data_IF_826805823598
#
_entry.id   IF_826805823598
#
_cell.length_a   1.000
_cell.length_b   1.000
_cell.length_c   1.000
_cell.angle_alpha   90.00
_cell.angle_beta   90.00
_cell.angle_gamma   90.00
#
_symmetry.space_group_name_H-M   'P 1'
#
loop_
_entity.id
_entity.type
_entity.pdbx_description
1 polymer ?
#
# COMPACT_ATOMS: atom_id res chain seq x y z
N UNK A 1 -0.04 -19.96 -36.13
CA UNK A 1 -1.60 -19.32 -34.48
C UNK A 1 -1.18 -19.88 -33.45
N UNK A 2 -0.48 -20.81 -32.53
CA UNK A 2 -0.70 -21.39 -31.43
C UNK A 2 0.24 -19.95 -30.85
N UNK A 3 1.93 -20.28 -31.59
CA UNK A 3 2.66 -19.33 -31.36
C UNK A 3 2.85 -17.90 -31.00
N UNK A 4 1.57 -17.41 -31.81
CA UNK A 4 1.53 -16.17 -32.36
C UNK A 4 0.57 -16.09 -30.71
N UNK A 5 -0.46 -15.98 -30.42
CA UNK A 5 -1.40 -16.15 -29.03
C UNK A 5 -0.58 -16.14 -28.05
N UNK A 6 0.71 -17.07 -27.73
CA UNK A 6 1.33 -17.30 -26.80
C UNK A 6 2.17 -15.76 -26.81
N UNK A 7 2.72 -15.36 -27.76
CA UNK A 7 3.20 -14.30 -27.50
C UNK A 7 2.28 -13.13 -27.41
N UNK A 8 1.24 -13.12 -27.88
CA UNK A 8 0.15 -11.81 -27.74
C UNK A 8 -0.27 -12.17 -26.02
N UNK A 9 -0.17 -12.82 -25.69
CA UNK A 9 -0.95 -12.98 -24.23
C UNK A 9 0.72 -12.93 -22.83
N UNK A 10 1.85 -12.77 -23.44
CA UNK A 10 2.85 -12.76 -23.23
C UNK A 10 3.38 -11.22 -23.29
N UNK A 11 3.13 -10.85 -24.22
CA UNK A 11 2.77 -9.15 -24.55
C UNK A 11 2.16 -8.83 -23.43
N UNK A 12 0.84 -9.10 -23.55
CA UNK A 12 -0.27 -8.64 -22.75
C UNK A 12 -0.09 -8.24 -20.78
N UNK A 13 0.36 -10.10 -20.38
CA UNK A 13 0.48 -9.68 -19.12
C UNK A 13 1.72 -9.08 -19.05
N UNK A 14 2.80 -8.93 -19.72
CA UNK A 14 4.38 -7.84 -19.34
C UNK A 14 3.75 -6.71 -18.82
N UNK A 15 3.09 -6.30 -20.26
CA UNK A 15 2.14 -4.84 -20.03
C UNK A 15 1.54 -4.63 -18.85
N UNK A 16 0.79 -5.27 -18.33
CA UNK A 16 -0.12 -5.23 -16.95
C UNK A 16 0.92 -5.48 -15.82
N UNK A 17 1.63 -6.49 -15.88
CA UNK A 17 2.79 -6.46 -15.04
C UNK A 17 3.44 -4.80 -14.43
N UNK A 18 4.15 -4.48 -15.78
CA UNK A 18 4.26 -2.90 -15.30
C UNK A 18 3.45 -1.90 -14.85
N UNK A 19 2.23 -2.33 -15.22
CA UNK A 19 1.18 -1.33 -14.54
C UNK A 19 0.61 -1.14 -13.03
N UNK A 20 1.01 -2.81 -12.41
CA UNK A 20 1.28 -3.37 -11.17
C UNK A 20 1.87 -2.85 -10.14
N UNK A 21 3.35 -2.15 -11.23
CA UNK A 21 4.79 -1.69 -10.23
C UNK A 21 4.86 -0.15 -10.25
N UNK A 22 3.72 0.44 -11.17
CA UNK A 22 3.57 1.90 -11.48
C UNK A 22 2.77 2.85 -10.34
N UNK A 23 3.17 3.16 -9.47
CA UNK A 23 2.20 4.33 -8.31
C UNK A 23 1.64 5.10 -9.59
N UNK A 24 1.92 5.52 -10.66
CA UNK A 24 1.43 6.67 -11.56
C UNK A 24 -0.11 5.98 -12.16
N UNK A 25 -0.01 4.90 -12.44
CA UNK A 25 -1.37 3.73 -13.24
C UNK A 25 -1.96 2.83 -12.05
N UNK A 26 -1.49 2.92 -11.02
CA UNK A 26 -2.59 2.18 -9.75
C UNK A 26 -1.65 2.23 -8.95
N UNK A 27 -2.47 3.01 -7.38
CA UNK A 27 -2.11 3.47 -6.24
C UNK A 27 -2.90 2.65 -5.73
N UNK A 28 -2.76 1.73 -4.73
CA UNK A 28 -2.50 1.15 -3.63
C UNK A 28 -2.70 1.61 -2.39
N UNK A 29 -3.33 2.10 -1.60
CA UNK A 29 -3.76 2.77 0.34
C UNK A 29 -3.83 1.41 1.07
N UNK A 30 -3.59 1.35 2.35
CA UNK A 30 -4.34 0.59 3.30
C UNK A 30 -4.83 1.93 4.36
N UNK A 31 -6.18 1.17 4.61
CA UNK A 31 -7.11 1.75 5.25
C UNK A 31 -7.59 0.84 6.62
N UNK A 32 -7.29 1.52 8.16
CA UNK A 32 -7.42 0.54 9.19
C UNK A 32 -8.21 1.39 10.46
N UNK A 33 -8.83 0.38 11.37
CA UNK A 33 -9.37 1.16 12.46
C UNK A 33 -8.20 1.39 13.32
N UNK A 34 -7.44 2.41 14.23
CA UNK A 34 -6.23 2.43 14.61
C UNK A 34 -6.34 1.93 15.78
N UNK A 35 -7.66 2.32 16.23
CA UNK A 35 -8.12 1.48 17.89
C UNK A 35 -7.93 0.37 17.87
N UNK A 36 -8.13 -0.68 16.79
CA UNK A 36 -8.43 -1.63 16.56
C UNK A 36 -6.99 -2.88 16.61
N UNK A 37 -6.50 -3.29 17.41
CA UNK A 37 -5.29 -4.04 17.16
C UNK A 37 -5.41 -5.42 16.07
N UNK A 38 -6.47 -5.65 15.63
CA UNK A 38 -6.45 -6.56 14.95
C UNK A 38 -6.51 -6.03 13.23
N UNK A 39 -7.23 -4.66 13.63
CA UNK A 39 -7.22 -3.84 12.29
C UNK A 39 -5.89 -3.92 12.06
N UNK A 40 -5.30 -3.11 12.62
CA UNK A 40 -3.84 -2.44 12.67
C UNK A 40 -2.97 -4.16 12.39
N UNK A 41 -3.07 -5.12 13.14
CA UNK A 41 -2.25 -6.38 12.27
C UNK A 41 -2.54 -6.27 10.86
N UNK A 42 -4.13 -6.59 10.66
CA UNK A 42 -4.10 -7.01 9.35
C UNK A 42 -3.75 -6.01 8.18
N UNK A 43 -3.57 -4.74 8.29
CA UNK A 43 -3.01 -3.79 7.30
C UNK A 43 -1.90 -4.45 7.35
N UNK A 44 -1.08 -4.25 8.39
CA UNK A 44 0.45 -4.74 8.14
C UNK A 44 0.42 -6.26 7.06
N UNK A 45 -0.20 -7.04 7.26
CA UNK A 45 -0.58 -8.25 6.77
C UNK A 45 -0.38 -8.56 5.54
N UNK A 46 -1.50 -7.48 5.03
CA UNK A 46 -2.16 -6.76 3.72
C UNK A 46 -0.79 -6.55 2.96
N UNK A 47 0.10 -5.15 3.71
CA UNK A 47 0.90 -4.49 2.99
C UNK A 47 1.86 -5.49 2.58
N UNK A 48 2.50 -6.33 3.67
CA UNK A 48 3.42 -7.42 3.41
C UNK A 48 2.81 -8.89 2.14
N UNK A 49 1.50 -9.14 1.96
CA UNK A 49 1.11 -9.85 1.12
C UNK A 49 0.96 -9.06 -0.24
N UNK A 50 0.56 -7.90 -0.70
CA UNK A 50 0.58 -6.90 -1.38
C UNK A 50 1.92 -6.76 -2.11
N UNK A 51 3.22 -6.37 -1.25
CA UNK A 51 4.22 -6.26 -1.91
C UNK A 51 5.14 -7.36 -2.22
N UNK A 52 4.47 -8.83 -2.09
CA UNK A 52 5.09 -10.29 -2.55
C UNK A 52 3.76 -10.82 -3.49
N UNK A 53 2.91 -9.70 -4.17
CA UNK A 53 2.03 -10.16 -5.22
C UNK A 53 2.49 -9.48 -6.36
N UNK A 54 3.50 -8.45 -5.96
CA UNK A 54 4.28 -7.44 -7.20
C UNK A 54 3.71 -5.99 -7.27
N UNK A 55 2.62 -5.72 -6.65
CA UNK A 55 1.98 -4.71 -6.30
C UNK A 55 2.58 -3.51 -5.24
N UNK A 56 2.15 -2.17 -4.84
CA UNK A 56 3.19 -1.35 -4.40
C UNK A 56 2.14 -0.61 -3.23
N UNK A 57 1.80 -0.57 -2.35
CA UNK A 57 0.99 0.28 -1.09
C UNK A 57 1.84 1.61 -1.15
N UNK A 58 1.24 2.62 -1.61
CA UNK A 58 1.64 4.50 -1.16
C UNK A 58 1.69 4.81 -0.15
N UNK A 59 0.44 4.89 1.14
CA UNK A 59 0.50 4.69 2.20
C UNK A 59 -0.59 4.40 2.71
N UNK A 60 -0.70 4.49 4.07
CA UNK A 60 -1.93 4.24 5.23
C UNK A 60 -2.53 5.05 5.41
N UNK A 61 -3.91 4.62 5.53
CA UNK A 61 -4.75 5.51 6.50
C UNK A 61 -4.93 4.68 7.68
N UNK A 62 -5.49 5.82 9.09
CA UNK A 62 -6.17 5.48 10.40
C UNK A 62 -7.43 6.24 10.13
N UNK A 63 -8.46 5.46 9.87
CA UNK A 63 -9.77 5.70 10.04
C UNK A 63 -10.39 6.68 11.59
N UNK A 64 -10.67 7.52 11.88
CA UNK A 64 -11.10 7.91 13.18
C UNK A 64 -11.82 8.89 12.83
N UNK A 65 -12.89 9.13 13.79
CA UNK A 65 -13.89 10.22 14.03
C UNK A 65 -13.16 11.33 14.85
N UNK A 66 -12.31 11.22 15.70
CA UNK A 66 -11.55 12.16 16.28
C UNK A 66 -9.98 11.46 15.78
N UNK A 67 -9.32 12.81 15.24
CA UNK A 67 -7.78 12.28 15.17
C UNK A 67 -6.99 12.22 16.64
N UNK A 68 -7.38 12.27 17.34
CA UNK A 68 -6.62 12.67 19.11
C UNK A 68 -6.98 10.77 19.11
N UNK A 69 -8.00 9.96 18.56
CA UNK A 69 -8.72 8.49 18.86
C UNK A 69 -7.07 7.71 18.32
N UNK A 70 -5.88 7.93 17.47
CA UNK A 70 -5.01 7.55 16.84
C UNK A 70 -4.16 6.52 18.69
N UNK A 71 -4.14 5.53 18.23
CA UNK A 71 -3.44 5.17 19.06
C UNK A 71 -1.67 5.47 19.01
N UNK A 72 -1.07 5.99 20.12
CA UNK A 72 0.20 6.49 19.82
C UNK A 72 1.19 5.48 19.43
N UNK A 73 1.59 5.17 18.43
CA UNK A 73 2.65 4.32 18.03
C UNK A 73 2.11 3.45 16.64
N UNK A 74 0.75 3.76 16.32
CA UNK A 74 0.37 3.34 15.02
C UNK A 74 0.97 3.26 13.72
N UNK A 75 1.52 4.71 13.83
CA UNK A 75 2.12 5.26 12.43
C UNK A 75 3.38 4.40 12.60
N UNK A 76 4.03 4.15 13.67
CA UNK A 76 5.62 3.94 13.72
C UNK A 76 5.45 2.17 13.02
N UNK A 77 4.37 1.45 13.48
CA UNK A 77 4.32 0.27 12.73
C UNK A 77 4.48 0.20 11.68
N UNK A 78 4.34 1.39 10.72
CA UNK A 78 4.34 1.53 9.13
C UNK A 78 5.22 1.91 8.98
N UNK A 79 6.73 2.34 9.58
CA UNK A 79 7.15 2.88 8.93
C UNK A 79 8.26 1.89 7.80
N UNK A 80 8.46 2.40 6.83
CA UNK A 80 8.72 3.69 6.63
C UNK A 80 7.61 4.19 5.45
N UNK A 81 6.77 3.52 5.59
CA UNK A 81 5.17 3.80 4.95
C UNK A 81 4.92 5.39 5.36
N UNK A 82 4.25 6.27 4.36
CA UNK A 82 3.67 7.37 4.89
C UNK A 82 2.35 7.11 5.25
N UNK A 83 1.59 7.79 6.26
CA UNK A 83 0.75 7.51 7.49
C UNK A 83 -0.24 8.84 7.87
N UNK A 84 -1.29 8.59 7.44
CA UNK A 84 -2.19 10.41 8.13
C UNK A 84 -3.58 9.54 8.27
N UNK A 85 -4.20 10.60 9.36
CA UNK A 85 -5.57 10.19 9.53
C UNK A 85 -6.65 10.10 8.91
N UNK A 86 -8.22 9.52 8.74
CA UNK A 86 -8.61 9.84 7.52
C UNK A 86 -10.12 10.05 8.73
N UNK A 87 -10.93 11.32 8.36
CA UNK A 87 -12.00 11.60 8.73
C UNK A 87 -12.92 10.49 8.67
N UNK A 88 -13.97 10.75 9.57
CA UNK A 88 -15.52 9.85 8.86
C UNK A 88 -16.11 10.33 7.64
N UNK A 89 -15.77 9.65 6.62
CA UNK A 89 -16.64 10.25 5.49
C UNK A 89 -17.96 9.80 5.39
N UNK A 90 -18.90 11.04 5.15
CA UNK A 90 -20.02 10.56 4.60
C UNK A 90 -20.91 9.53 3.95
N UNK A 91 -21.38 8.48 4.62
CA UNK A 91 -21.87 7.42 3.80
C UNK A 91 -23.27 7.60 3.36
N UNK A 92 -24.07 8.57 3.64
CA UNK A 92 -25.51 8.98 3.29
C UNK A 92 -25.65 9.47 1.85
N UNK A 93 -26.27 9.17 1.17
CA UNK A 93 -26.66 9.75 -0.49
C UNK A 93 -26.75 11.38 -0.20
N UNK A 94 -27.13 12.28 0.55
CA UNK A 94 -26.75 13.50 0.82
C UNK A 94 -25.47 13.82 0.86
N UNK A 95 -24.50 12.92 1.25
CA UNK A 95 -22.72 13.19 1.85
C UNK A 95 -22.30 14.89 0.59
N UNK A 96 -22.29 15.75 1.43
CA UNK A 96 -21.62 17.01 0.68
C UNK A 96 -20.04 16.41 0.85
N UNK A 97 -19.60 15.41 -0.46
CA UNK A 97 -18.31 15.08 -0.70
C UNK A 97 -17.50 16.17 -1.00
N UNK A 98 -17.46 17.42 -1.66
CA UNK A 98 -16.82 18.36 -1.58
C UNK A 98 -16.11 18.75 -0.25
N UNK A 99 -17.47 19.40 0.49
CA UNK A 99 -17.31 19.46 1.75
C UNK A 99 -16.01 18.61 2.50
N UNK A 100 -16.38 17.14 2.41
CA UNK A 100 -15.60 15.95 3.25
C UNK A 100 -14.13 16.05 2.30
N UNK A 101 -13.45 16.19 1.21
CA UNK A 101 -12.70 16.84 0.35
C UNK A 101 -11.52 17.56 1.19
N UNK A 102 -12.45 18.61 1.61
CA UNK A 102 -11.86 19.76 1.68
C UNK A 102 -11.41 20.07 2.97
N UNK A 103 -12.11 19.26 3.90
CA UNK A 103 -11.92 19.26 5.08
C UNK A 103 -10.74 18.32 5.35
N UNK A 104 -10.57 17.27 4.30
CA UNK A 104 -9.34 16.84 4.60
C UNK A 104 -8.32 17.47 5.24
N UNK A 105 -6.85 17.02 6.12
CA UNK A 105 -5.85 18.00 6.81
C UNK A 105 -4.80 17.74 5.31
N UNK A 106 -3.69 18.23 5.29
CA UNK A 106 -2.98 18.78 3.82
C UNK A 106 -1.99 17.60 4.06
N UNK A 107 -1.85 16.67 4.95
CA UNK A 107 -0.74 15.35 5.21
C UNK A 107 -1.72 14.48 4.51
N UNK A 108 -3.13 14.22 4.76
CA UNK A 108 -4.24 13.39 3.50
C UNK A 108 -3.93 13.96 2.78
N UNK A 109 -4.18 14.78 2.33
CA UNK A 109 -4.05 15.35 0.32
C UNK A 109 -3.02 15.33 -0.44
N UNK A 110 -1.98 15.73 0.80
CA UNK A 110 -0.69 15.26 0.30
C UNK A 110 -0.33 13.96 -0.09
N UNK A 111 -0.62 12.64 0.73
CA UNK A 111 -0.29 11.12 0.66
C UNK A 111 -1.59 10.71 -0.72
N UNK A 112 -2.88 11.73 -0.69
CA UNK A 112 -3.31 10.96 -1.97
C UNK A 112 -2.69 11.47 -3.40
N UNK A 113 -1.80 12.74 -3.22
CA UNK A 113 -1.85 13.58 -4.46
C UNK A 113 0.07 12.66 -4.54
N UNK A 114 0.59 12.16 -3.27
CA UNK A 114 1.70 12.36 -3.84
C UNK A 114 2.53 10.70 -3.56
N UNK A 115 1.68 9.61 -4.40
CA UNK A 115 1.91 8.62 -4.91
C UNK A 115 3.25 7.82 -5.29
N UNK A 116 4.27 8.91 -5.42
CA UNK A 116 5.81 8.55 -5.64
C UNK A 116 7.11 7.97 -5.27
N UNK A 117 6.54 7.87 -3.77
CA UNK A 117 7.37 7.43 -2.23
C UNK A 117 7.00 6.30 -2.42
N UNK A 118 7.35 4.93 -3.51
CA UNK A 118 7.52 3.48 -2.72
C UNK A 118 8.64 3.13 -2.76
N UNK A 119 8.54 2.15 -1.85
CA UNK A 119 9.83 0.88 -1.59
C UNK A 119 9.58 0.27 -2.60
N UNK A 120 11.08 -0.30 -3.64
CA UNK A 120 11.18 -1.36 -4.35
C UNK A 120 10.90 -2.51 -3.28
N UNK A 121 9.70 -3.27 -4.41
CA UNK A 121 9.43 -4.79 -3.49
C UNK A 121 10.88 -6.03 -3.38
N UNK A 122 11.11 -5.49 -4.56
CA UNK A 122 13.00 -6.29 -4.77
C UNK A 122 14.13 -5.63 -5.10
N UNK A 123 15.05 -5.66 -4.44
CA UNK A 123 16.10 -4.94 -5.41
C UNK A 123 17.42 -6.11 -5.38
N UNK A 124 18.27 -6.23 -6.74
CA UNK A 124 19.38 -6.85 -6.77
C UNK A 124 20.40 -6.10 -7.02
N UNK A 125 21.26 -6.31 -6.23
CA UNK A 125 23.19 -5.83 -6.23
C UNK A 125 24.09 -7.02 -6.72
N UNK A 126 24.10 -6.51 -8.16
CA UNK A 126 25.17 -7.18 -8.83
C UNK A 126 26.46 -7.24 -8.31
N UNK A 127 26.91 -6.13 -7.46
CA UNK A 127 28.58 -5.85 -7.14
C UNK A 127 28.43 -6.49 -6.17
N UNK A 128 27.38 -7.04 -5.13
CA UNK A 128 27.33 -7.40 -4.34
C UNK A 128 27.14 -9.22 -4.17
N UNK A 129 26.34 -9.58 -5.16
CA UNK A 129 25.46 -10.45 -5.68
C UNK A 129 24.62 -11.01 -4.65
N UNK A 130 23.73 -9.83 -4.81
CA UNK A 130 22.47 -9.79 -3.34
C UNK A 130 21.05 -9.72 -4.01
N UNK A 131 20.09 -10.17 -3.24
CA UNK A 131 18.76 -9.97 -3.54
C UNK A 131 18.39 -9.31 -2.16
N UNK A 132 17.84 -8.16 -2.42
CA UNK A 132 17.18 -7.45 -0.87
C UNK A 132 15.53 -7.71 -1.49
N UNK A 133 14.72 -8.19 -0.53
CA UNK A 133 13.43 -8.25 -0.54
C UNK A 133 12.64 -7.12 0.81
N UNK A 134 11.62 -6.40 0.38
CA UNK A 134 11.23 -6.09 1.47
C UNK A 134 10.08 -6.42 1.75
N UNK A 135 9.60 -7.27 3.36
CA UNK A 135 9.31 -8.07 3.19
C UNK A 135 7.85 -7.47 4.64
N UNK A 136 7.45 -6.73 4.58
CA UNK A 136 6.99 -5.70 6.13
C UNK A 136 5.60 -7.04 6.12
N UNK A 137 5.21 -6.72 7.56
CA UNK A 137 4.00 -7.24 7.90
C UNK A 137 3.68 -9.07 8.55
N UNK A 138 5.10 -9.85 8.25
CA UNK A 138 6.00 -10.86 8.62
C UNK A 138 6.80 -11.16 9.77
N UNK A 139 6.21 -11.85 10.43
CA UNK A 139 7.17 -12.03 11.33
C UNK A 139 8.11 -13.37 10.76
N UNK A 140 9.57 -13.40 10.95
CA UNK A 140 10.66 -14.25 10.76
C UNK A 140 10.30 -15.55 10.52
N UNK A 141 10.14 -15.92 11.44
CA UNK A 141 9.14 -17.40 11.29
C UNK A 141 8.06 -17.97 10.50
N UNK A 142 7.69 -16.90 9.52
CA UNK A 142 6.45 -17.05 8.91
C UNK A 142 7.14 -16.84 7.48
N UNK A 143 8.38 -16.36 7.24
CA UNK A 143 8.92 -16.49 6.07
C UNK A 143 10.04 -17.76 5.36
N UNK A 144 9.55 -18.32 4.49
CA UNK A 144 9.97 -19.71 4.12
C UNK A 144 11.12 -18.83 2.87
N UNK A 145 12.63 -19.85 2.62
CA UNK A 145 13.26 -19.25 1.51
C UNK A 145 13.83 -21.19 1.03
N UNK A 146 13.26 -21.04 0.20
CA UNK A 146 13.71 -22.68 -0.46
C UNK A 146 14.41 -22.67 -2.12
N UNK A 147 14.73 -23.23 -2.80
CA UNK A 147 15.47 -23.65 -3.68
C UNK A 147 14.93 -24.57 -4.45
#
# INVERSE_FOLDING_TARGET
MSAEIWNEIEQLLEKISLWFTDPSKLACFLVMDPRGSISVSSALRYWGCTIQAGAQICGAFGYAEDPSEMHQGVAEKFLPLSFSSLPFLPTDSSADWGRALNSLNQNTKGLLRNTSKVYPSVSFDSAQKSVTLFMPGFDKSEIKLYQ
#
